data_IF_054548740159
#
_entry.id   IF_054548740159
#
_cell.length_a   1.000
_cell.length_b   1.000
_cell.length_c   1.000
_cell.angle_alpha   90.00
_cell.angle_beta   90.00
_cell.angle_gamma   90.00
#
_symmetry.space_group_name_H-M   'P 1'
#
loop_
_entity.id
_entity.type
_entity.pdbx_description
1 polymer ?
#
# COMPACT_ATOMS: atom_id res chain seq x y z
N UNK A 1 46.12 -2.66 -0.39
CA UNK A 1 45.90 -3.42 0.34
C UNK A 1 44.78 -3.61 1.40
N UNK A 2 43.51 -4.08 1.38
CA UNK A 2 42.86 -4.54 1.92
C UNK A 2 41.91 -3.33 2.69
N UNK A 3 41.23 -2.67 2.36
CA UNK A 3 39.69 -2.25 2.74
C UNK A 3 38.77 -2.99 3.49
N UNK A 4 38.66 -3.14 4.95
CA UNK A 4 37.66 -3.67 5.37
C UNK A 4 35.91 -3.64 5.00
N UNK A 5 35.71 -4.28 4.58
CA UNK A 5 33.70 -4.60 4.32
C UNK A 5 33.46 -4.72 5.43
N UNK A 6 32.49 -3.66 5.67
CA UNK A 6 31.32 -3.92 6.25
C UNK A 6 30.89 -4.70 6.40
N UNK A 7 29.60 -6.02 7.42
CA UNK A 7 28.97 -6.70 7.23
C UNK A 7 27.60 -6.18 7.76
N UNK A 8 26.87 -5.64 7.50
CA UNK A 8 25.50 -5.38 8.30
C UNK A 8 24.58 -6.74 8.75
N UNK A 9 24.70 -7.30 9.91
CA UNK A 9 24.40 -8.67 10.11
C UNK A 9 22.70 -8.63 10.52
N UNK A 10 21.99 -8.69 9.81
CA UNK A 10 20.55 -8.15 9.65
C UNK A 10 19.94 -10.00 10.96
N UNK A 11 19.61 -9.72 11.81
CA UNK A 11 19.24 -10.57 12.89
C UNK A 11 17.93 -10.55 13.02
N UNK A 12 17.19 -11.61 13.11
CA UNK A 12 15.58 -12.34 12.62
C UNK A 12 15.73 -12.07 14.76
N UNK A 13 14.24 -11.18 15.26
CA UNK A 13 14.03 -10.28 16.52
C UNK A 13 13.21 -11.47 16.28
N UNK A 14 12.87 -12.52 17.38
CA UNK A 14 11.46 -13.49 17.80
C UNK A 14 11.25 -12.83 19.48
N UNK A 15 10.08 -12.95 18.98
CA UNK A 15 9.11 -12.41 20.27
C UNK A 15 8.29 -13.49 20.69
N UNK A 16 8.92 -13.37 21.85
CA UNK A 16 8.42 -14.83 23.03
C UNK A 16 7.18 -14.16 23.56
N UNK A 17 6.21 -13.10 23.14
CA UNK A 17 4.97 -12.77 23.91
C UNK A 17 4.66 -11.83 24.82
N UNK A 18 6.29 -11.73 24.79
CA UNK A 18 6.63 -10.04 25.80
C UNK A 18 6.77 -9.01 24.90
N UNK A 19 6.07 -8.22 24.65
CA UNK A 19 6.22 -6.73 24.13
C UNK A 19 7.93 -6.45 24.56
N UNK A 20 8.23 -5.88 25.51
CA UNK A 20 9.03 -5.43 26.62
C UNK A 20 10.96 -5.91 26.26
N UNK A 21 10.44 -7.39 25.82
CA UNK A 21 11.55 -8.25 25.55
C UNK A 21 12.04 -8.89 24.81
N UNK A 22 13.05 -8.19 24.11
CA UNK A 22 13.99 -8.80 23.03
C UNK A 22 15.29 -9.87 23.59
N UNK A 23 15.27 -10.99 22.83
CA UNK A 23 16.09 -11.90 22.60
C UNK A 23 16.64 -12.30 21.48
N UNK A 24 18.15 -11.86 21.43
CA UNK A 24 19.06 -12.09 20.52
C UNK A 24 19.80 -13.10 21.04
N UNK A 25 20.08 -14.51 19.75
CA UNK A 25 20.91 -15.51 20.21
C UNK A 25 22.39 -14.66 19.50
N UNK A 26 23.33 -15.90 20.48
CA UNK A 26 24.61 -15.06 19.81
C UNK A 26 25.33 -16.53 19.30
N UNK A 27 26.00 -15.96 18.80
CA UNK A 27 27.27 -17.30 17.68
C UNK A 27 27.92 -17.57 18.67
N UNK A 28 27.71 -17.60 19.99
CA UNK A 28 28.29 -18.47 21.50
C UNK A 28 27.48 -19.51 21.60
N UNK A 29 26.17 -19.63 21.41
CA UNK A 29 25.27 -20.25 21.88
C UNK A 29 24.40 -19.87 23.20
N UNK A 30 24.52 -18.44 23.41
CA UNK A 30 23.33 -17.76 24.99
C UNK A 30 22.89 -16.86 24.17
N UNK A 31 21.55 -16.65 24.81
CA UNK A 31 20.56 -15.67 24.58
C UNK A 31 21.21 -14.52 25.47
N UNK A 32 20.99 -13.57 24.60
CA UNK A 32 20.94 -12.27 25.64
C UNK A 32 19.46 -11.87 25.40
N UNK A 33 19.32 -11.26 26.81
CA UNK A 33 17.81 -10.58 27.06
C UNK A 33 18.27 -9.02 27.01
N UNK A 34 17.66 -8.03 26.26
CA UNK A 34 17.55 -6.69 26.42
C UNK A 34 16.00 -6.45 26.84
N UNK A 35 15.77 -5.83 27.49
CA UNK A 35 14.53 -4.86 28.28
C UNK A 35 14.70 -3.56 27.85
N UNK A 36 13.20 -2.98 26.65
CA UNK A 36 13.25 -2.15 26.31
C UNK A 36 12.49 -1.21 27.34
N UNK A 37 12.69 0.07 27.33
CA UNK A 37 12.07 1.02 28.34
C UNK A 37 12.06 2.35 27.25
N UNK A 38 10.36 2.53 27.02
CA UNK A 38 10.18 3.63 26.17
C UNK A 38 10.52 3.73 24.96
N UNK A 39 10.29 2.68 24.31
CA UNK A 39 10.20 2.87 22.70
C UNK A 39 12.14 2.52 22.12
N UNK A 40 12.69 2.34 22.70
CA UNK A 40 14.12 3.12 22.29
C UNK A 40 14.84 2.31 23.48
N UNK A 41 15.62 0.59 22.88
CA UNK A 41 16.59 -0.02 23.30
C UNK A 41 18.21 0.51 23.27
N UNK A 42 18.89 0.82 24.66
CA UNK A 42 20.15 1.43 24.28
C UNK A 42 21.04 -0.42 24.54
N UNK A 43 21.91 -0.58 24.00
CA UNK A 43 22.81 -1.43 23.48
C UNK A 43 24.36 -0.53 24.03
N UNK A 44 24.86 -0.88 25.21
CA UNK A 44 26.13 -0.47 25.79
C UNK A 44 26.96 -2.04 25.40
N UNK A 45 28.00 -1.59 24.99
CA UNK A 45 29.29 -2.63 24.75
C UNK A 45 30.42 -2.29 25.30
N UNK A 46 31.06 -2.87 26.36
CA UNK A 46 32.48 -3.17 26.82
C UNK A 46 33.21 -3.14 25.73
N UNK A 47 33.43 -2.76 24.58
CA UNK A 47 34.98 -3.17 23.97
C UNK A 47 34.55 -2.57 22.76
N UNK A 48 35.76 -2.59 22.03
CA UNK A 48 36.13 -2.36 20.50
C UNK A 48 35.03 -2.64 19.47
N UNK A 49 34.21 -1.83 18.70
CA UNK A 49 33.75 -2.08 17.52
C UNK A 49 32.47 -2.11 17.49
N UNK A 50 32.03 -1.40 16.12
CA UNK A 50 30.93 -1.23 16.02
C UNK A 50 29.47 -0.95 17.35
N UNK A 51 28.69 0.39 16.61
CA UNK A 51 27.55 0.45 17.26
C UNK A 51 26.37 0.06 15.90
N UNK A 52 25.39 -0.13 16.43
CA UNK A 52 24.36 0.30 15.26
C UNK A 52 23.11 0.71 16.20
N UNK A 53 22.70 1.65 15.73
CA UNK A 53 21.59 2.38 16.11
C UNK A 53 19.98 1.78 15.41
N UNK A 54 19.37 1.07 16.52
CA UNK A 54 17.65 -0.01 15.53
C UNK A 54 16.47 1.12 16.61
N UNK A 55 16.33 2.08 15.52
CA UNK A 55 15.32 2.71 16.36
C UNK A 55 13.75 2.35 15.56
N UNK A 56 13.40 1.29 16.39
CA UNK A 56 12.00 0.53 16.81
C UNK A 56 11.15 1.98 16.50
N UNK A 57 10.10 2.43 15.41
CA UNK A 57 9.07 2.90 15.39
C UNK A 57 7.87 1.91 16.04
N UNK A 58 7.84 1.52 17.09
CA UNK A 58 6.26 0.71 16.97
C UNK A 58 5.29 2.22 17.21
N UNK A 59 4.76 2.18 16.15
CA UNK A 59 3.04 2.42 16.12
C UNK A 59 2.68 1.99 16.32
N UNK A 60 1.85 1.72 17.48
CA UNK A 60 0.98 1.18 18.01
C UNK A 60 -0.25 2.02 17.35
N UNK A 61 -1.12 1.49 16.45
CA UNK A 61 -2.31 1.98 15.72
C UNK A 61 -3.61 1.71 17.11
N UNK A 62 -4.19 2.00 18.35
CA UNK A 62 -4.98 1.45 18.84
C UNK A 62 -6.14 2.23 18.60
N UNK A 63 -6.94 0.68 17.55
CA UNK A 63 -8.19 1.60 16.93
C UNK A 63 -9.28 1.57 18.53
N UNK A 64 -9.42 2.44 17.96
CA UNK A 64 -11.06 3.11 18.86
C UNK A 64 -12.12 2.35 18.67
N UNK A 65 -13.08 1.58 20.19
CA UNK A 65 -14.08 1.12 20.04
C UNK A 65 -15.03 1.51 18.89
N UNK A 66 -15.81 0.86 18.51
CA UNK A 66 -17.25 1.48 17.33
C UNK A 66 -18.35 1.50 18.10
N UNK A 67 -18.19 2.76 18.56
CA UNK A 67 -19.48 3.29 19.18
C UNK A 67 -19.83 4.83 18.62
N UNK A 68 -21.02 5.03 18.35
CA UNK A 68 -22.36 6.01 18.08
C UNK A 68 -21.51 7.30 17.83
N UNK A 69 -21.92 7.84 16.05
CA UNK A 69 -21.86 9.15 15.88
C UNK A 69 -20.74 9.98 15.57
N UNK A 70 -19.56 9.74 16.30
CA UNK A 70 -18.20 10.73 15.96
C UNK A 70 -18.02 10.16 14.25
N UNK A 71 -17.40 11.90 14.10
CA UNK A 71 -16.93 11.09 12.88
C UNK A 71 -16.07 10.71 13.03
N UNK A 72 -16.01 9.77 12.27
CA UNK A 72 -14.59 8.88 11.57
C UNK A 72 -12.97 9.48 11.91
N UNK A 73 -12.20 9.36 12.83
CA UNK A 73 -11.04 10.21 12.69
C UNK A 73 -10.29 9.67 11.45
N UNK A 74 -9.71 10.66 10.49
CA UNK A 74 -8.99 10.76 9.56
C UNK A 74 -8.23 9.41 9.32
N UNK A 75 -8.54 8.18 8.46
CA UNK A 75 -8.12 7.06 8.30
C UNK A 75 -6.38 7.49 8.10
N UNK A 76 -5.98 8.31 6.72
CA UNK A 76 -5.02 8.74 6.81
C UNK A 76 -5.26 9.74 5.50
N UNK A 77 -4.12 9.75 4.60
CA UNK A 77 -3.78 10.29 3.72
C UNK A 77 -2.71 8.86 2.16
N UNK A 78 -2.89 9.49 1.23
CA UNK A 78 -2.88 9.09 0.20
C UNK A 78 -1.96 9.48 -0.82
N UNK A 79 -1.46 9.21 -1.95
CA UNK A 79 -0.52 9.82 -2.67
C UNK A 79 -1.70 10.73 -3.92
N UNK A 80 -1.63 12.07 -4.31
CA UNK A 80 -2.41 13.00 -4.67
C UNK A 80 -2.08 12.89 -6.26
N UNK A 81 -1.13 11.67 -7.12
CA UNK A 81 -0.85 11.23 -8.31
C UNK A 81 -2.36 10.32 -8.00
N UNK A 82 -2.36 9.04 -7.22
CA UNK A 82 -3.48 8.15 -7.88
C UNK A 82 -4.71 8.87 -7.72
N UNK A 83 -5.30 10.01 -6.83
CA UNK A 83 -6.59 10.93 -7.23
C UNK A 83 -6.58 11.72 -8.36
N UNK A 84 -5.45 12.55 -9.09
CA UNK A 84 -5.54 12.92 -9.85
C UNK A 84 -5.16 12.52 -11.08
N UNK A 85 -4.92 11.13 -11.64
CA UNK A 85 -4.94 9.96 -12.29
C UNK A 85 -6.97 9.81 -12.33
N UNK A 86 -7.56 9.47 -11.64
CA UNK A 86 -8.67 9.30 -11.95
C UNK A 86 -9.93 10.81 -12.82
N UNK A 87 -9.02 12.02 -11.94
CA UNK A 87 -9.76 13.32 -12.22
C UNK A 87 -9.16 13.39 -13.94
N UNK A 88 -8.25 12.84 -14.06
CA UNK A 88 -7.46 12.64 -15.63
C UNK A 88 -7.83 12.20 -16.85
N UNK A 89 -8.42 10.64 -15.77
CA UNK A 89 -9.41 9.60 -16.64
C UNK A 89 -10.88 10.14 -17.14
N UNK A 90 -11.90 10.65 -15.92
CA UNK A 90 -12.65 11.37 -16.37
C UNK A 90 -12.71 12.85 -17.13
N UNK A 91 -11.27 13.30 -17.51
CA UNK A 91 -11.49 14.58 -18.10
C UNK A 91 -11.37 14.36 -19.77
N UNK A 92 -10.19 12.67 -19.67
CA UNK A 92 -9.93 12.49 -21.53
C UNK A 92 -11.24 11.71 -21.54
N UNK A 93 -11.92 11.38 -21.19
CA UNK A 93 -13.21 10.19 -21.23
C UNK A 93 -14.44 11.22 -21.35
N UNK A 94 -14.74 12.07 -20.54
CA UNK A 94 -16.08 12.75 -20.45
C UNK A 94 -15.80 13.81 -20.84
N UNK A 95 -14.79 14.83 -20.72
CA UNK A 95 -14.72 16.13 -20.75
C UNK A 95 -14.57 16.83 -20.08
N UNK A 96 -13.98 18.40 -19.68
CA UNK A 96 -13.75 19.12 -18.76
C UNK A 96 -15.02 18.99 -18.16
N UNK A 97 -16.16 19.20 -18.94
CA UNK A 97 -17.62 19.44 -18.02
C UNK A 97 -17.87 18.42 -16.87
N UNK A 98 -17.99 17.42 -17.18
CA UNK A 98 -17.51 15.73 -16.44
C UNK A 98 -16.65 16.82 -14.98
N UNK A 99 -15.34 16.84 -15.41
CA UNK A 99 -14.44 17.37 -14.14
C UNK A 99 -15.19 18.65 -13.34
N UNK A 100 -15.74 19.28 -13.95
CA UNK A 100 -16.61 20.74 -13.35
C UNK A 100 -17.76 19.99 -12.37
N UNK A 101 -18.81 19.27 -12.77
CA UNK A 101 -19.76 18.45 -12.33
C UNK A 101 -19.10 17.73 -10.83
N UNK A 102 -17.55 17.27 -11.18
CA UNK A 102 -17.37 16.21 -9.83
C UNK A 102 -16.84 17.04 -8.92
N UNK A 103 -16.29 18.43 -9.25
CA UNK A 103 -16.36 19.38 -7.98
C UNK A 103 -17.04 20.24 -7.58
N UNK A 104 -18.04 20.58 -8.05
CA UNK A 104 -19.13 20.87 -8.23
C UNK A 104 -20.18 19.97 -6.97
N UNK A 105 -20.27 18.99 -7.16
CA UNK A 105 -20.69 17.57 -6.05
C UNK A 105 -20.28 17.42 -5.12
N UNK A 106 -18.83 17.35 -5.08
CA UNK A 106 -17.90 17.36 -4.04
C UNK A 106 -18.26 18.81 -2.82
N UNK A 107 -18.11 19.41 -3.84
CA UNK A 107 -18.12 21.02 -2.63
C UNK A 107 -19.58 21.47 -2.02
N UNK A 108 -20.87 20.18 -2.73
CA UNK A 108 -22.48 20.09 -1.85
C UNK A 108 -21.96 19.33 -0.99
N UNK A 109 -21.54 18.36 -1.29
CA UNK A 109 -21.95 16.83 -0.57
C UNK A 109 -21.01 17.35 1.01
N UNK A 110 -19.36 17.64 0.47
CA UNK A 110 -18.58 17.90 2.05
C UNK A 110 -19.08 19.75 2.81
N UNK A 111 -19.95 21.06 1.83
CA UNK A 111 -20.07 21.69 2.96
C UNK A 111 -18.99 22.45 3.25
N UNK A 112 -17.77 22.24 1.84
CA UNK A 112 -16.41 22.86 2.26
C UNK A 112 -15.91 22.87 0.67
N UNK A 113 -15.61 23.81 -0.26
CA UNK A 113 -14.60 24.01 -1.16
C UNK A 113 -14.00 22.72 -1.34
N UNK A 114 -13.44 22.35 -2.05
CA UNK A 114 -12.75 21.29 -2.49
C UNK A 114 -12.14 21.52 -4.24
N UNK A 115 -11.01 22.18 -4.02
CA UNK A 115 -10.10 22.96 -4.98
C UNK A 115 -9.49 22.12 -5.77
N UNK A 116 -9.84 21.94 -6.88
CA UNK A 116 -9.34 20.98 -8.26
C UNK A 116 -7.89 21.39 -8.27
N UNK A 117 -7.48 22.47 -7.85
CA UNK A 117 -5.71 23.08 -7.64
C UNK A 117 -5.13 21.94 -6.30
N UNK A 118 -5.88 21.18 -5.81
CA UNK A 118 -5.45 20.59 -4.14
C UNK A 118 -5.43 19.41 -4.76
N UNK A 119 -5.94 18.69 -5.54
CA UNK A 119 -6.06 17.50 -6.24
C UNK A 119 -4.76 17.59 -7.28
N UNK A 120 -3.70 17.45 -6.87
CA UNK A 120 -2.59 17.27 -8.30
C UNK A 120 -1.29 15.90 -7.60
N UNK A 121 -0.28 16.08 -8.88
CA UNK A 121 0.11 14.62 -7.91
C UNK A 121 1.53 14.45 -7.07
N UNK A 122 1.27 15.65 -6.57
CA UNK A 122 2.29 16.43 -5.41
C UNK A 122 2.08 16.30 -3.78
N UNK A 123 0.56 15.99 -3.66
CA UNK A 123 -0.52 16.45 -2.62
C UNK A 123 -0.62 14.84 -1.81
N UNK A 124 -1.03 15.32 -0.85
CA UNK A 124 -0.97 14.07 0.47
C UNK A 124 -2.81 14.32 0.11
N UNK A 125 -3.39 13.25 -0.18
CA UNK A 125 -4.74 13.33 -0.27
C UNK A 125 -6.11 12.38 0.84
N UNK A 126 -6.50 13.57 1.50
CA UNK A 126 -7.36 12.50 2.96
C UNK A 126 -8.05 11.04 1.73
N UNK A 127 -7.86 9.68 2.67
CA UNK A 127 -8.55 8.75 2.49
C UNK A 127 -10.15 9.32 1.73
N UNK A 128 -10.71 9.55 2.40
CA UNK A 128 -12.58 9.84 2.58
C UNK A 128 -12.50 10.75 1.14
N UNK A 129 -11.49 11.74 1.23
CA UNK A 129 -11.65 12.36 -0.19
C UNK A 129 -11.68 11.62 -1.64
N UNK A 130 -10.36 10.66 -1.59
CA UNK A 130 -10.01 9.67 -2.22
C UNK A 130 -11.56 9.11 -2.67
N UNK A 131 -11.81 8.40 -1.80
CA UNK A 131 -13.35 7.53 -1.77
C UNK A 131 -14.58 8.38 -2.69
N UNK A 132 -14.75 9.57 -1.84
CA UNK A 132 -15.65 10.26 -2.40
C UNK A 132 -15.65 10.96 -3.83
N UNK A 133 -14.16 10.84 -4.43
CA UNK A 133 -13.62 10.93 -5.75
C UNK A 133 -14.15 9.95 -6.41
N UNK A 134 -13.63 8.76 -6.05
CA UNK A 134 -14.15 7.48 -6.90
C UNK A 134 -15.71 7.06 -7.27
N UNK A 135 -16.55 7.32 -5.94
CA UNK A 135 -17.96 7.37 -6.08
C UNK A 135 -18.73 8.60 -6.87
N UNK A 136 -18.22 9.67 -6.68
CA UNK A 136 -18.48 10.74 -7.90
C UNK A 136 -18.22 10.57 -9.66
N UNK A 137 -16.95 10.04 -9.22
CA UNK A 137 -16.67 9.67 -10.93
C UNK A 137 -17.49 8.11 -11.46
N UNK A 138 -17.67 7.65 -10.42
CA UNK A 138 -18.69 6.34 -11.03
C UNK A 138 -19.56 6.71 -11.83
N UNK A 139 -20.60 7.54 -10.45
CA UNK A 139 -22.16 8.39 -10.73
C UNK A 139 -21.86 9.16 -11.90
N UNK A 140 -21.37 9.87 -12.03
CA UNK A 140 -20.72 10.79 -13.50
C UNK A 140 -20.59 10.13 -14.98
N UNK A 141 -19.52 8.89 -14.81
CA UNK A 141 -19.51 7.86 -15.72
C UNK A 141 -20.07 6.71 -16.05
N UNK A 142 -21.29 6.98 -15.04
CA UNK A 142 -22.36 5.58 -15.20
C UNK A 142 -21.22 4.61 -15.27
N UNK A 143 -20.29 4.86 -14.19
CA UNK A 143 -19.43 3.60 -13.92
C UNK A 143 -19.65 2.29 -13.59
N UNK A 144 -19.28 0.79 -14.21
CA UNK A 144 -20.14 -0.28 -13.17
C UNK A 144 -18.54 -1.27 -13.32
N UNK A 145 -18.51 -1.77 -12.45
CA UNK A 145 -16.86 -2.90 -11.77
C UNK A 145 -16.02 -3.16 -12.55
N UNK A 146 -16.43 -2.89 -13.98
CA UNK A 146 -15.59 -3.26 -15.12
C UNK A 146 -14.74 -2.20 -15.61
N UNK A 147 -15.61 -0.82 -15.44
CA UNK A 147 -14.82 0.45 -15.81
C UNK A 147 -14.03 0.96 -14.49
N UNK A 148 -14.36 0.81 -13.35
CA UNK A 148 -13.69 0.89 -12.19
C UNK A 148 -11.96 -0.08 -12.30
N UNK A 149 -12.25 -1.35 -12.53
CA UNK A 149 -11.33 -1.79 -12.73
C UNK A 149 -10.47 -1.73 -13.73
N UNK A 150 -10.78 -0.94 -15.21
CA UNK A 150 -10.10 0.23 -16.07
C UNK A 150 -9.29 1.08 -14.91
N UNK A 151 -10.02 1.66 -14.48
CA UNK A 151 -9.16 3.28 -14.12
C UNK A 151 -7.87 2.40 -13.19
N UNK A 152 -8.29 1.93 -12.48
CA UNK A 152 -7.20 1.06 -11.75
C UNK A 152 -5.57 0.44 -12.54
N UNK A 153 -6.26 -0.14 -13.58
CA UNK A 153 -5.17 -1.04 -14.57
C UNK A 153 -4.23 0.07 -15.45
N UNK A 154 -4.98 1.51 -15.55
CA UNK A 154 -4.30 2.55 -16.32
C UNK A 154 -3.31 3.62 -14.88
N UNK A 155 -3.60 3.04 -13.90
CA UNK A 155 -3.01 3.62 -12.85
C UNK A 155 -1.38 2.63 -12.54
N UNK A 156 -1.48 1.51 -13.16
CA UNK A 156 -0.46 0.77 -13.17
C UNK A 156 0.32 1.12 -14.43
N UNK A 157 -0.35 1.78 -15.54
CA UNK A 157 0.27 1.61 -16.51
C UNK A 157 1.05 2.93 -16.09
N UNK A 158 0.84 4.13 -15.42
CA UNK A 158 1.72 5.63 -15.18
C UNK A 158 2.13 5.06 -13.57
N UNK A 159 1.99 4.17 -12.98
CA UNK A 159 2.88 3.75 -12.00
C UNK A 159 4.00 4.19 -11.09
N UNK A 160 5.02 4.84 -12.16
CA UNK A 160 5.86 5.78 -12.06
C UNK A 160 5.63 7.48 -11.23
N UNK A 161 4.39 8.04 -11.69
CA UNK A 161 3.22 8.92 -11.61
C UNK A 161 2.95 8.33 -10.06
N UNK A 162 2.38 7.57 -9.93
CA UNK A 162 1.73 7.27 -8.33
C UNK A 162 2.88 6.63 -7.19
N UNK A 163 3.47 5.66 -7.73
CA UNK A 163 4.30 5.33 -6.77
C UNK A 163 5.79 5.38 -7.05
N UNK A 164 6.35 6.42 -6.34
CA UNK A 164 8.19 6.81 -6.72
C UNK A 164 8.82 5.88 -6.44
N UNK A 165 9.79 5.12 -7.54
CA UNK A 165 10.33 4.11 -7.60
C UNK A 165 9.94 2.73 -7.71
N UNK A 166 8.55 2.38 -8.15
CA UNK A 166 8.08 1.23 -8.45
C UNK A 166 8.86 1.14 -9.99
N UNK A 167 9.08 2.05 -11.04
CA UNK A 167 9.39 1.45 -11.90
C UNK A 167 10.61 0.12 -12.29
N UNK A 168 11.55 0.34 -11.04
CA UNK A 168 12.97 -0.67 -10.92
C UNK A 168 12.97 -1.50 -10.32
N UNK A 169 11.56 -1.79 -9.72
CA UNK A 169 11.13 -2.94 -9.21
C UNK A 169 10.65 -3.70 -10.29
N UNK A 170 9.73 -3.37 -10.71
CA UNK A 170 8.82 -3.90 -12.39
C UNK A 170 9.83 -4.09 -13.48
N UNK A 171 10.85 -3.53 -13.34
CA UNK A 171 11.89 -4.34 -14.32
C UNK A 171 13.00 -5.34 -14.23
N UNK A 172 13.03 -5.81 -13.02
CA UNK A 172 13.15 -7.27 -12.95
C UNK A 172 12.01 -8.50 -13.08
N UNK A 173 11.19 -7.89 -14.12
CA UNK A 173 10.07 -8.71 -14.63
C UNK A 173 10.32 -10.16 -13.93
N UNK A 174 9.24 -9.96 -13.21
CA UNK A 174 9.03 -11.45 -11.93
C UNK A 174 7.52 -10.94 -10.66
N UNK A 175 6.56 -10.92 -10.86
CA UNK A 175 5.78 -10.63 -10.18
C UNK A 175 6.08 -11.54 -8.50
N UNK A 176 6.20 -12.37 -8.41
CA UNK A 176 7.18 -13.01 -7.37
C UNK A 176 7.51 -11.81 -6.27
N UNK A 177 8.72 -11.35 -7.02
CA UNK A 177 9.41 -9.97 -6.52
C UNK A 177 8.67 -9.19 -6.16
N UNK A 178 7.57 -8.33 -7.32
CA UNK A 178 6.63 -7.46 -7.14
C UNK A 178 5.94 -7.59 -5.74
N UNK A 179 5.30 -8.98 -5.86
CA UNK A 179 4.69 -9.30 -4.10
C UNK A 179 5.52 -8.81 -3.37
N UNK A 180 6.71 -9.43 -3.00
CA UNK A 180 7.94 -9.55 -1.87
C UNK A 180 7.98 -8.27 -1.52
N UNK A 181 7.62 -6.88 -2.62
CA UNK A 181 8.03 -5.57 -1.90
C UNK A 181 6.12 -5.23 -1.75
N UNK A 182 5.09 -5.75 -2.03
CA UNK A 182 3.85 -4.90 -1.66
C UNK A 182 3.39 -3.94 -0.75
N UNK A 183 3.99 -4.56 0.46
CA UNK A 183 4.27 -3.71 1.99
C UNK A 183 4.61 -2.66 1.45
N UNK A 184 6.46 -2.67 1.12
CA UNK A 184 7.24 -1.36 0.44
C UNK A 184 6.76 -0.43 -0.46
N UNK A 185 6.01 -0.87 -0.85
CA UNK A 185 5.29 0.15 -2.03
C UNK A 185 3.99 0.53 -1.54
N UNK A 186 3.20 0.37 -1.08
CA UNK A 186 1.98 0.44 -0.38
C UNK A 186 2.39 1.22 0.98
N UNK A 187 3.36 1.57 1.61
CA UNK A 187 3.85 2.62 2.55
C UNK A 187 4.75 3.82 1.57
N UNK A 188 4.68 3.72 0.72
CA UNK A 188 4.92 4.61 -0.23
C UNK A 188 3.81 5.35 -1.23
N UNK A 189 3.00 4.64 -1.35
CA UNK A 189 1.24 4.85 -1.95
C UNK A 189 0.14 5.81 -0.77
N UNK A 190 0.34 4.84 0.49
CA UNK A 190 -0.69 5.82 1.60
C UNK A 190 0.42 5.56 2.87
N UNK A 191 -0.36 6.56 3.72
CA UNK A 191 0.47 6.80 5.15
C UNK A 191 -0.28 5.67 5.83
N UNK A 192 -1.76 4.87 5.27
CA UNK A 192 -2.59 4.35 6.45
C UNK A 192 -2.10 2.71 5.52
N UNK A 193 -3.06 2.29 6.63
CA UNK A 193 -2.91 0.57 6.27
C UNK A 193 -2.10 -0.29 6.32
N UNK A 194 -2.26 -1.48 5.31
CA UNK A 194 -0.84 -2.28 5.92
C UNK A 194 -1.40 -2.93 4.71
N UNK A 195 -0.32 -4.02 3.75
CA UNK A 195 -0.54 -5.12 2.57
C UNK A 195 0.56 -6.18 3.20
N UNK A 196 -0.48 -7.52 3.03
CA UNK A 196 -0.12 -8.94 3.59
C UNK A 196 -0.56 -10.05 2.47
N UNK A 197 0.85 -10.62 1.76
CA UNK A 197 0.65 -11.44 1.23
C UNK A 197 0.71 -12.79 1.87
N UNK A 198 -0.66 -13.70 1.83
CA UNK A 198 -1.36 -14.53 2.60
C UNK A 198 -0.45 -15.97 2.41
N UNK A 199 -1.03 -15.98 0.58
CA UNK A 199 -0.12 -17.26 0.32
C UNK A 199 0.46 -16.51 -0.73
N UNK A 200 1.85 -17.47 -1.79
CA UNK A 200 1.94 -17.31 -3.04
C UNK A 200 2.70 -18.38 -3.09
N UNK A 201 2.06 -18.90 -4.58
CA UNK A 201 3.15 -19.31 -5.08
C UNK A 201 3.69 -19.27 -6.84
N UNK A 202 4.01 -20.64 -7.59
CA UNK A 202 4.24 -20.08 -8.83
C UNK A 202 2.84 -20.12 -8.96
N UNK A 203 2.63 -18.73 -10.37
CA UNK A 203 1.43 -18.29 -11.09
C UNK A 203 0.39 -17.68 -10.16
N UNK A 204 0.09 -17.81 -8.78
CA UNK A 204 -0.50 -17.58 -8.06
C UNK A 204 -0.17 -16.45 -6.43
N UNK A 205 -1.00 -15.67 -6.15
CA UNK A 205 -1.13 -15.11 -4.83
C UNK A 205 -2.04 -15.15 -3.89
N UNK A 206 -2.50 -14.75 -3.00
CA UNK A 206 -3.62 -14.29 -2.04
C UNK A 206 -2.66 -13.00 -0.99
N UNK A 207 -3.46 -12.10 -1.55
CA UNK A 207 -3.20 -10.80 -0.54
C UNK A 207 -4.21 -10.17 -0.35
N UNK A 208 -4.10 -9.60 1.12
CA UNK A 208 -5.20 -8.67 1.91
C UNK A 208 -4.57 -7.25 2.34
N UNK A 209 -5.42 -6.17 2.15
CA UNK A 209 -5.18 -4.78 2.20
C UNK A 209 -5.86 -4.53 3.79
N UNK A 210 -5.63 -4.18 4.35
CA UNK A 210 -6.08 -3.79 5.77
C UNK A 210 -5.89 -2.52 6.40
N UNK A 211 -6.70 -2.36 7.43
CA UNK A 211 -6.30 -0.38 8.59
C UNK A 211 -7.10 0.38 7.72
N UNK A 212 -8.06 0.33 6.47
CA UNK A 212 -8.82 1.40 6.21
C UNK A 212 -10.43 0.64 6.40
N UNK A 213 -11.36 1.79 6.39
CA UNK A 213 -13.03 1.64 6.51
C UNK A 213 -12.96 0.87 4.56
N UNK A 214 -13.75 -0.26 4.82
CA UNK A 214 -13.58 -0.62 3.20
C UNK A 214 -14.33 0.18 2.32
N UNK A 215 -14.20 0.25 0.95
CA UNK A 215 -14.94 1.08 0.04
C UNK A 215 -15.37 0.33 -0.79
N UNK A 216 -15.95 -0.50 -1.81
CA UNK A 216 -16.17 -1.30 -2.66
C UNK A 216 -15.37 -0.32 -4.25
N UNK A 217 -15.98 0.73 -4.67
CA UNK A 217 -15.44 1.58 -5.63
C UNK A 217 -13.50 1.02 -5.87
N UNK A 218 -13.21 1.46 -4.33
CA UNK A 218 -11.68 1.74 -4.26
C UNK A 218 -10.89 0.58 -3.86
N UNK A 219 -11.62 -0.84 -3.66
CA UNK A 219 -11.12 -1.93 -3.81
C UNK A 219 -11.51 -2.64 -5.38
N UNK A 220 -12.68 -2.31 -6.12
CA UNK A 220 -12.49 -2.35 -7.43
C UNK A 220 -11.18 -1.73 -8.18
N UNK A 221 -10.94 -0.74 -8.42
CA UNK A 221 -9.80 0.23 -8.83
C UNK A 221 -8.41 -0.83 -8.36
N UNK A 222 -8.27 -1.25 -7.21
CA UNK A 222 -7.06 -2.13 -6.57
C UNK A 222 -6.92 -3.42 -7.33
N UNK A 223 -8.04 -4.28 -7.71
CA UNK A 223 -7.91 -4.99 -8.45
C UNK A 223 -7.16 -4.57 -9.89
N UNK A 224 -7.79 -4.24 -10.34
CA UNK A 224 -6.94 -3.15 -11.94
C UNK A 224 -5.78 -3.07 -11.40
N UNK A 225 -5.66 -2.25 -10.83
CA UNK A 225 -4.05 -1.79 -10.29
C UNK A 225 -3.45 -2.94 -10.04
N UNK A 226 -3.94 -3.98 -9.80
CA UNK A 226 -2.70 -5.32 -9.46
C UNK A 226 -2.70 -6.17 -10.88
N UNK A 227 -3.99 -6.19 -11.64
CA UNK A 227 -3.49 -6.77 -12.60
C UNK A 227 -2.54 -6.14 -13.44
N UNK A 228 -3.12 -4.78 -13.39
CA UNK A 228 -1.68 -4.21 -14.58
C UNK A 228 -0.04 -4.21 -13.75
N UNK A 229 -0.18 -4.02 -12.66
CA UNK A 229 1.53 -4.45 -12.16
C UNK A 229 1.86 -6.25 -12.01
N UNK A 230 0.93 -6.90 -12.19
CA UNK A 230 1.41 -8.01 -12.13
C UNK A 230 2.03 -8.76 -13.77
N UNK A 231 1.48 -7.85 -14.96
CA UNK A 231 1.35 -7.58 -16.28
C UNK A 231 2.65 -7.44 -16.43
N UNK A 232 3.16 -5.91 -15.95
CA UNK A 232 3.89 -5.23 -15.92
C UNK A 232 5.37 -5.54 -15.50
N UNK A 233 4.83 -6.41 -14.12
CA UNK A 233 5.95 -7.71 -13.71
C UNK A 233 6.61 -9.08 -14.96
N UNK A 234 5.65 -9.11 -15.65
CA UNK A 234 6.23 -9.88 -16.69
C UNK A 234 5.26 -11.31 -16.51
N UNK A 235 3.93 -11.70 -15.74
CA UNK A 235 3.16 -12.45 -15.81
C UNK A 235 2.23 -12.37 -17.10
N UNK A 236 1.85 -13.20 -17.28
CA UNK A 236 0.86 -13.14 -18.60
C UNK A 236 -0.58 -13.82 -18.20
N UNK A 237 -1.98 -13.87 -18.86
CA UNK A 237 -2.86 -14.58 -18.35
C UNK A 237 -3.33 -13.78 -16.88
N UNK A 238 -3.36 -12.55 -16.72
CA UNK A 238 -3.02 -12.30 -15.40
C UNK A 238 -5.10 -12.24 -15.01
N UNK A 239 -5.39 -12.38 -13.68
CA UNK A 239 -6.60 -12.03 -13.53
C UNK A 239 -6.59 -12.30 -11.91
N UNK A 240 -7.01 -11.29 -11.18
CA UNK A 240 -7.34 -10.32 -10.26
C UNK A 240 -8.70 -10.46 -9.39
N UNK A 241 -9.10 -10.81 -8.60
CA UNK A 241 -10.07 -10.43 -7.75
C UNK A 241 -10.76 -10.77 -6.45
N UNK A 242 -11.61 -9.65 -5.78
CA UNK A 242 -11.54 -9.97 -4.44
C UNK A 242 -12.69 -11.07 -4.24
N UNK A 243 -11.78 -11.94 -3.18
CA UNK A 243 -12.44 -13.30 -2.86
C UNK A 243 -13.37 -12.96 -1.16
N UNK A 244 -13.19 -12.18 -0.54
CA UNK A 244 -13.48 -12.10 1.15
C UNK A 244 -13.65 -10.64 0.97
N UNK A 245 -15.14 -9.87 1.30
CA UNK A 245 -15.30 -8.90 1.72
C UNK A 245 -15.70 -8.66 2.84
N UNK A 246 -14.91 -8.54 3.98
CA UNK A 246 -14.48 -8.52 5.32
C UNK A 246 -14.53 -6.82 5.38
N UNK A 247 -15.73 -6.40 5.51
CA UNK A 247 -16.03 -4.97 6.08
C UNK A 247 -15.84 -4.06 6.98
N UNK A 248 -14.84 -5.14 8.04
CA UNK A 248 -13.92 -4.40 9.33
C UNK A 248 -12.60 -4.48 8.78
N UNK A 249 -11.89 -5.53 7.64
CA UNK A 249 -10.77 -5.72 7.74
C UNK A 249 -10.35 -5.31 6.31
N UNK A 250 -10.34 -4.56 5.46
CA UNK A 250 -10.03 -4.04 4.22
C UNK A 250 -10.40 -5.06 2.90
N UNK A 251 -9.69 -4.87 2.05
CA UNK A 251 -9.72 -6.09 0.70
C UNK A 251 -8.91 -7.22 0.70
N UNK A 252 -9.85 -8.29 0.59
CA UNK A 252 -9.02 -9.55 0.22
C UNK A 252 -8.58 -9.86 -1.73
N UNK A 253 -7.50 -9.83 -1.98
CA UNK A 253 -7.44 -10.56 -3.40
C UNK A 253 -6.97 -11.64 -3.73
N UNK A 254 -7.57 -12.50 -4.32
CA UNK A 254 -6.97 -13.65 -5.37
C UNK A 254 -6.47 -13.25 -7.02
N UNK A 255 -4.81 -13.50 -6.82
CA UNK A 255 -4.47 -13.31 -8.23
C UNK A 255 -3.85 -14.19 -9.06
N UNK A 256 -4.10 -14.80 -10.21
CA UNK A 256 -3.20 -15.92 -11.06
C UNK A 256 -2.78 -15.66 -12.18
N UNK A 257 -1.52 -15.82 -12.58
CA UNK A 257 -0.86 -15.40 -13.77
C UNK A 257 -0.33 -16.66 -14.30
N UNK A 258 0.07 -17.09 -15.89
CA UNK A 258 1.00 -17.60 -16.54
C UNK A 258 2.67 -16.84 -16.26
N UNK A 259 3.42 -17.51 -16.43
CA UNK A 259 4.66 -17.45 -16.92
C UNK A 259 5.73 -17.45 -17.68
N UNK A 260 5.93 -16.82 -18.73
CA UNK A 260 6.04 -17.61 -20.24
C UNK A 260 7.87 -17.58 -19.73
N UNK A 261 8.23 -17.63 -18.51
CA UNK A 261 9.77 -18.07 -18.35
C UNK A 261 9.96 -19.50 -18.79
N UNK A 262 10.22 -19.81 -20.27
CA UNK A 262 10.90 -20.97 -21.08
C UNK A 262 12.38 -21.39 -20.67
N UNK A 263 12.98 -20.56 -19.62
CA UNK A 263 14.45 -20.00 -19.47
C UNK A 263 14.25 -21.59 -18.48
N UNK A 264 14.74 -22.74 -18.53
CA UNK A 264 15.57 -23.63 -17.93
C UNK A 264 16.41 -24.13 -18.77
#
# INVERSE_FOLDING_TARGET
>A
MLAARSLAVIASIVHDGDPDRLSIPTREGGDRTIRARGGVAWVETVGRGVSAVVETRTRTAKCPPADGGSPMAPVGTMTGASTSMVVTWLEERQGSRSVDALFDRLDEHRGREVSRQGVHSASEIEYDLHTAILEEVADIADADDDLLREIGRDGADNIEQVIPGAGTILKLANPQRLLNRARTLWGTYADFGDVEVLAMDDGNATLRIYGFPKHDHFCRTLEGLFEGLVERAGGEDVEVREIEHDVERGCVFEGTWTDDSGFF
#
